data_IF_299419347413
#
_entry.id   IF_299419347413
#
_cell.length_a   1.000
_cell.length_b   1.000
_cell.length_c   1.000
_cell.angle_alpha   90.00
_cell.angle_beta   90.00
_cell.angle_gamma   90.00
#
_symmetry.space_group_name_H-M   'P 1'
#
loop_
_entity.id
_entity.type
_entity.pdbx_description
1 polymer ?
#
# COMPACT_ATOMS: atom_id res chain seq x y z
N UNK A 1 26.45 -11.61 4.81
CA UNK A 1 24.85 -10.96 4.22
C UNK A 1 24.31 -12.13 3.40
N UNK A 2 23.53 -13.02 3.59
CA UNK A 2 22.49 -13.47 2.61
C UNK A 2 21.66 -12.86 1.36
N UNK A 3 21.79 -13.67 0.11
CA UNK A 3 21.18 -13.23 -1.16
C UNK A 3 19.89 -12.92 -0.63
N UNK A 4 19.21 -13.70 -0.05
CA UNK A 4 17.84 -13.91 0.82
C UNK A 4 16.97 -12.67 1.04
N UNK A 5 17.79 -11.94 1.97
CA UNK A 5 17.49 -11.07 2.95
C UNK A 5 17.82 -9.51 1.90
N UNK A 6 18.32 -9.70 0.58
CA UNK A 6 18.09 -8.62 -0.05
C UNK A 6 17.14 -8.79 -1.01
N UNK A 7 16.42 -10.00 -1.33
CA UNK A 7 15.11 -10.13 -2.11
C UNK A 7 14.13 -9.38 -1.02
N UNK A 8 14.18 -9.94 -0.15
CA UNK A 8 12.90 -9.68 0.84
C UNK A 8 12.74 -8.12 0.87
N UNK A 9 13.99 -7.26 0.94
CA UNK A 9 14.12 -5.96 1.16
C UNK A 9 13.69 -4.97 -0.29
N UNK A 10 13.90 -5.95 -1.15
CA UNK A 10 13.69 -4.99 -2.46
C UNK A 10 12.39 -5.63 -2.99
N UNK A 11 11.70 -6.33 -2.63
CA UNK A 11 10.17 -7.00 -2.84
C UNK A 11 9.37 -5.83 -1.96
N UNK A 12 10.03 -5.86 -0.54
CA UNK A 12 9.26 -4.58 0.51
C UNK A 12 9.44 -3.38 -0.04
N UNK A 13 10.44 -2.85 -0.97
CA UNK A 13 10.64 -1.55 -1.48
C UNK A 13 9.62 -1.57 -2.38
N UNK A 14 9.50 -2.91 -3.47
CA UNK A 14 8.60 -2.63 -4.27
C UNK A 14 6.98 -2.24 -4.43
N UNK A 15 6.53 -3.38 -3.10
CA UNK A 15 4.93 -2.99 -2.54
C UNK A 15 5.45 -1.39 -1.78
N UNK A 16 6.03 -1.19 -1.20
CA UNK A 16 5.94 0.36 -0.88
C UNK A 16 5.98 1.40 -2.00
N UNK A 17 6.52 1.14 -3.20
CA UNK A 17 6.24 2.07 -4.30
C UNK A 17 4.90 1.83 -4.53
N UNK A 18 4.69 0.57 -4.89
CA UNK A 18 2.82 0.14 -5.38
C UNK A 18 2.14 1.61 -4.33
N UNK A 19 2.00 1.11 -2.61
CA UNK A 19 1.40 1.94 -2.00
C UNK A 19 1.25 3.20 -2.20
N UNK A 20 2.55 3.84 -3.07
CA UNK A 20 2.46 4.95 -2.28
C UNK A 20 1.92 5.69 -3.70
N UNK A 21 2.36 5.12 -5.02
CA UNK A 21 1.54 5.43 -5.79
C UNK A 21 0.07 5.43 -5.68
N UNK A 22 -0.41 4.41 -5.28
CA UNK A 22 -1.93 4.19 -4.83
C UNK A 22 -2.24 5.89 -4.15
N UNK A 23 -1.55 5.83 -3.21
CA UNK A 23 -1.75 7.45 -2.82
C UNK A 23 -2.03 8.03 -3.11
N UNK A 24 -0.55 8.55 -4.22
CA UNK A 24 -0.57 9.35 -4.88
C UNK A 24 -1.84 9.86 -5.57
N UNK A 25 -2.16 8.81 -6.22
CA UNK A 25 -3.65 8.91 -7.32
C UNK A 25 -5.18 8.98 -6.06
N UNK A 26 -4.90 8.50 -5.23
CA UNK A 26 -6.01 9.27 -4.11
C UNK A 26 -6.27 10.61 -3.93
N UNK A 27 -4.81 10.70 -3.24
CA UNK A 27 -4.41 12.38 -2.83
C UNK A 27 -4.82 13.17 -4.03
N UNK A 28 -4.66 12.99 -5.70
CA UNK A 28 -4.95 13.86 -6.48
C UNK A 28 -6.44 13.88 -7.09
N UNK A 29 -7.00 12.85 -6.79
CA UNK A 29 -8.48 12.72 -6.87
C UNK A 29 -9.46 13.94 -5.42
N UNK A 30 -8.57 13.67 -4.09
CA UNK A 30 -9.47 14.19 -2.77
C UNK A 30 -9.15 15.54 -3.59
N UNK A 31 -8.22 16.04 -4.35
CA UNK A 31 -7.77 17.50 -5.06
C UNK A 31 -8.96 18.07 -5.64
N UNK A 32 -9.03 16.99 -7.04
CA UNK A 32 -10.05 17.26 -7.75
C UNK A 32 -11.22 17.63 -7.72
N UNK A 33 -12.10 16.84 -6.59
CA UNK A 33 -13.28 17.18 -5.78
C UNK A 33 -13.76 18.34 -5.58
N UNK A 34 -14.71 18.76 -6.54
CA UNK A 34 -15.21 20.48 -6.28
C UNK A 34 -15.60 20.59 -5.20
N UNK A 35 -16.06 22.14 -4.87
CA UNK A 35 -16.47 21.98 -3.39
C UNK A 35 -17.78 21.99 -3.43
N UNK A 36 -18.31 21.18 -2.66
CA UNK A 36 -20.16 21.23 -1.95
C UNK A 36 -20.93 20.64 -3.09
N UNK A 37 -21.21 19.56 -3.70
CA UNK A 37 -22.38 18.90 -4.15
C UNK A 37 -22.28 17.93 -3.18
N UNK A 38 -23.70 17.39 -2.56
CA UNK A 38 -23.40 16.54 -1.69
C UNK A 38 -23.40 14.75 -2.56
N UNK A 39 -23.45 14.47 -3.49
CA UNK A 39 -23.07 13.66 -4.27
C UNK A 39 -21.08 13.38 -3.89
N UNK A 40 -20.39 14.75 -4.28
CA UNK A 40 -19.22 14.52 -3.68
C UNK A 40 -19.12 14.28 -2.20
N UNK A 41 -19.26 13.99 -1.48
CA UNK A 41 -19.34 13.46 -0.07
C UNK A 41 -19.37 12.33 0.26
N UNK A 42 -19.99 11.67 -0.60
CA UNK A 42 -19.61 9.67 -0.43
C UNK A 42 -18.46 9.50 -0.83
N UNK A 43 -18.64 10.03 -1.95
CA UNK A 43 -17.08 9.73 -2.81
C UNK A 43 -16.02 10.27 -2.09
N UNK A 44 -16.39 11.36 -1.65
CA UNK A 44 -14.82 12.12 -0.97
C UNK A 44 -14.83 11.45 0.37
N UNK A 45 -15.47 10.89 1.23
CA UNK A 45 -15.51 10.07 2.61
C UNK A 45 -15.18 8.82 2.08
N UNK A 46 -15.49 7.95 0.69
CA UNK A 46 -14.69 6.93 0.42
C UNK A 46 -13.10 7.19 -0.14
N UNK A 47 -12.83 8.30 -0.70
CA UNK A 47 -11.51 8.41 -1.20
C UNK A 47 -10.34 8.35 -0.04
N UNK A 48 -11.12 9.58 1.43
CA UNK A 48 -10.38 9.47 2.44
C UNK A 48 -10.20 8.36 3.27
N UNK A 49 -11.34 7.51 3.02
CA UNK A 49 -11.13 6.32 3.38
C UNK A 49 -10.05 5.13 2.84
N UNK A 50 -9.89 5.24 1.87
CA UNK A 50 -9.07 4.65 0.78
C UNK A 50 -7.49 5.35 0.92
N UNK A 51 -7.39 6.54 1.41
CA UNK A 51 -6.04 7.03 2.05
C UNK A 51 -5.54 6.63 3.47
N UNK A 52 -6.43 6.69 4.04
CA UNK A 52 -6.57 5.96 5.68
C UNK A 52 -6.15 4.54 5.34
N UNK A 53 -6.64 3.69 4.65
CA UNK A 53 -6.21 2.54 4.53
C UNK A 53 -4.85 2.52 4.19
N UNK A 54 -4.69 3.16 3.10
CA UNK A 54 -3.42 3.10 2.82
C UNK A 54 -1.96 3.70 3.32
N UNK A 55 -2.44 4.55 4.21
CA UNK A 55 -1.67 5.03 5.55
C UNK A 55 -1.11 3.56 6.69
N UNK A 56 -2.03 2.94 6.93
CA UNK A 56 -2.24 1.73 7.92
C UNK A 56 -1.23 0.54 7.07
N UNK A 57 -1.61 0.25 5.30
CA UNK A 57 -0.80 -0.79 4.65
C UNK A 57 0.74 -0.41 4.92
N UNK A 58 0.86 0.90 4.36
CA UNK A 58 2.18 1.55 4.90
C UNK A 58 2.92 1.25 6.20
N UNK A 59 2.27 1.66 7.17
CA UNK A 59 2.75 1.30 8.36
C UNK A 59 3.39 -0.09 8.47
N UNK A 60 2.32 -0.93 8.43
CA UNK A 60 1.91 -2.51 8.46
C UNK A 60 3.68 -3.37 7.97
N UNK A 61 3.66 -2.78 6.19
CA UNK A 61 5.07 -3.08 5.52
C UNK A 61 6.52 -2.69 6.12
N UNK A 62 6.10 -1.02 6.65
CA UNK A 62 7.57 -0.73 7.53
C UNK A 62 7.33 -1.43 8.65
N UNK A 63 6.40 -2.35 9.14
CA UNK A 63 6.63 -3.00 10.52
C UNK A 63 7.07 -4.04 10.07
N UNK A 64 6.79 -4.48 9.45
CA UNK A 64 7.41 -6.10 8.86
C UNK A 64 8.62 -6.03 8.30
N UNK A 65 9.27 -4.67 7.73
CA UNK A 65 10.57 -4.81 7.26
C UNK A 65 11.56 -4.10 8.73
N UNK A 66 10.84 -3.71 9.43
CA UNK A 66 12.22 -3.19 10.51
C UNK A 66 12.11 -4.22 11.33
N UNK A 67 10.92 -5.02 11.53
CA UNK A 67 11.12 -6.54 12.77
C UNK A 67 12.53 -7.28 12.38
N UNK A 68 12.97 -7.70 13.37
CA UNK A 68 14.20 -8.34 13.65
C UNK A 68 13.83 -9.95 13.91
N UNK A 69 12.99 -10.12 12.90
CA UNK A 69 12.86 -11.46 12.63
C UNK A 69 13.72 -12.36 11.88
N UNK A 70 13.92 -13.60 11.12
CA UNK A 70 14.65 -14.30 10.25
C UNK A 70 14.00 -13.70 8.85
N UNK A 71 14.61 -13.87 7.82
CA UNK A 71 14.16 -14.16 6.68
C UNK A 71 12.97 -14.31 6.26
N UNK A 72 12.84 -15.98 6.70
CA UNK A 72 11.80 -17.01 6.05
C UNK A 72 10.48 -16.27 6.64
N UNK A 73 10.64 -15.95 7.64
CA UNK A 73 9.42 -15.24 8.75
C UNK A 73 9.01 -14.37 8.31
N UNK A 74 10.11 -13.00 7.86
CA UNK A 74 9.79 -11.90 7.26
C UNK A 74 8.94 -12.09 5.85
N UNK A 75 9.54 -12.91 5.02
CA UNK A 75 9.10 -13.12 4.00
C UNK A 75 7.18 -14.04 3.62
N UNK A 76 7.46 -14.94 4.70
CA UNK A 76 5.74 -15.06 5.49
C UNK A 76 4.99 -14.02 5.21
N UNK A 77 5.20 -13.10 6.12
CA UNK A 77 4.86 -11.87 6.50
C UNK A 77 4.49 -11.33 5.54
N UNK A 78 5.21 -10.68 4.85
CA UNK A 78 5.31 -9.84 3.51
C UNK A 78 4.44 -10.68 2.63
N UNK A 79 4.17 -11.75 2.35
CA UNK A 79 3.08 -12.71 1.42
C UNK A 79 2.04 -12.75 2.00
N UNK A 80 1.47 -12.80 3.20
CA UNK A 80 0.24 -12.37 3.71
C UNK A 80 -0.09 -10.93 3.80
N UNK A 81 0.98 -10.29 3.90
CA UNK A 81 0.32 -8.85 3.93
C UNK A 81 0.29 -8.13 2.41
N UNK A 82 0.78 -8.96 1.46
CA UNK A 82 0.74 -8.88 0.08
C UNK A 82 -0.70 -9.44 -0.32
N UNK A 83 -1.54 -10.47 -0.11
CA UNK A 83 -2.73 -10.69 0.00
C UNK A 83 -3.80 -10.39 0.78
N UNK A 84 -3.44 -9.65 2.14
CA UNK A 84 -4.53 -8.94 2.60
C UNK A 84 -5.04 -7.53 2.16
N UNK A 85 -3.86 -7.04 1.62
CA UNK A 85 -3.69 -5.52 1.08
C UNK A 85 -4.62 -5.78 -0.37
N UNK A 86 -5.99 -4.60 -0.26
CA UNK A 86 -6.59 -4.21 -0.96
C UNK A 86 -6.08 -3.68 -2.00
N UNK A 87 -4.85 -2.76 -2.18
CA UNK A 87 -4.09 -1.47 -3.16
C UNK A 87 -2.95 -2.61 -3.72
N UNK A 88 -2.26 -3.83 -3.41
CA UNK A 88 -1.66 -4.50 -3.95
C UNK A 88 -2.37 -5.90 -4.80
N UNK A 89 -3.10 -5.83 -4.97
CA UNK A 89 -4.42 -6.49 -6.08
C UNK A 89 -4.54 -5.66 -7.49
N UNK A 90 -3.15 -5.14 -7.81
CA UNK A 90 -3.15 -5.24 -9.42
C UNK A 90 -2.68 -6.07 -10.20
N UNK A 91 -4.11 -6.52 -10.59
CA UNK A 91 -3.66 -7.42 -12.06
C UNK A 91 -3.10 -6.38 -13.23
N UNK A 92 -1.45 -7.03 -13.89
CA UNK A 92 -1.14 -6.17 -14.73
C UNK A 92 -1.96 -5.84 -16.44
N UNK A 93 -2.99 -5.67 -16.12
CA UNK A 93 -3.72 -5.52 -17.47
C UNK A 93 -4.36 -4.50 -17.22
N UNK A 94 -3.77 -3.10 -17.44
CA UNK A 94 -4.54 -2.12 -17.70
C UNK A 94 -3.59 -1.22 -17.84
N UNK A 95 -2.19 -1.30 -18.56
CA UNK A 95 -1.14 -0.27 -19.60
C UNK A 95 -2.09 -0.23 -21.23
#
# INVERSE_FOLDING_TARGET
MTPESESISGRGQQLRQELLQARAGVLAEIRACPPAIPACDEQFNHLLEQRDALGRDLGRLADILAAKVGDKEKARRLADFQRQSTFLHVDPTNA
#
